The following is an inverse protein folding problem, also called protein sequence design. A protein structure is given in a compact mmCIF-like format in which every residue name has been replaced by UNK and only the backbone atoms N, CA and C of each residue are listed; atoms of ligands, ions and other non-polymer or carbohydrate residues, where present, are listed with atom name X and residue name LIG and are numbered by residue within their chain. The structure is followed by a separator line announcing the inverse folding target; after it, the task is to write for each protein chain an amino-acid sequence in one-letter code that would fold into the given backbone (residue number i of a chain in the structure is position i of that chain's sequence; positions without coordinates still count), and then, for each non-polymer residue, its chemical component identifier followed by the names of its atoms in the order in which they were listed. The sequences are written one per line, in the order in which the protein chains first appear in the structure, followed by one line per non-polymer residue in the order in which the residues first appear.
data_IF_225613269068
#
_entry.id   IF_225613269068
#
_cell.length_a   1.000
_cell.length_b   1.000
_cell.length_c   1.000
_cell.angle_alpha   90.00
_cell.angle_beta   90.00
_cell.angle_gamma   90.00
#
_symmetry.space_group_name_H-M   'P 1'
#
loop_
_entity.id
_entity.type
_entity.pdbx_description
1 polymer ?
#
# COMPACT_ATOMS: atom_id res chain seq x y z
N UNK A 1 11.36 23.01 18.68
CA UNK A 1 12.04 23.16 17.19
C UNK A 1 11.31 21.72 16.23
N UNK A 2 10.73 22.12 15.62
CA UNK A 2 9.34 22.31 14.98
C UNK A 2 9.51 21.15 14.64
N UNK A 3 8.88 19.43 14.61
CA UNK A 3 8.56 18.11 13.36
C UNK A 3 7.55 18.33 12.51
N UNK A 4 7.36 19.51 12.22
CA UNK A 4 6.88 19.76 10.83
C UNK A 4 7.03 18.97 9.61
N UNK A 5 8.23 18.90 9.56
CA UNK A 5 8.70 18.79 8.21
C UNK A 5 8.73 16.54 7.39
N UNK A 6 8.79 16.24 8.47
CA UNK A 6 8.92 14.35 8.12
C UNK A 6 7.86 13.78 7.16
N UNK A 7 6.61 14.58 6.79
CA UNK A 7 5.34 14.12 6.38
C UNK A 7 5.70 13.99 4.81
N UNK A 8 6.80 14.24 3.95
CA UNK A 8 7.04 14.06 2.35
C UNK A 8 7.04 12.28 2.23
N UNK A 9 7.56 11.45 3.02
CA UNK A 9 8.06 10.42 3.02
C UNK A 9 7.03 8.84 3.83
N UNK A 10 6.88 9.59 4.98
CA UNK A 10 5.61 8.94 5.62
C UNK A 10 4.54 8.57 5.77
N UNK A 11 3.83 6.96 5.04
CA UNK A 11 3.19 6.68 4.81
C UNK A 11 1.59 6.73 6.60
N UNK A 12 0.30 6.42 5.95
CA UNK A 12 -0.71 6.75 6.91
C UNK A 12 -0.60 5.39 7.26
N UNK A 13 0.77 4.66 7.65
CA UNK A 13 0.19 3.42 8.33
C UNK A 13 -0.23 3.50 9.83
N UNK A 14 -0.05 4.24 10.80
CA UNK A 14 -0.38 4.67 11.99
C UNK A 14 -1.83 4.32 12.02
N UNK A 15 -2.68 5.17 11.21
CA UNK A 15 -3.79 4.45 11.42
C UNK A 15 -4.30 2.66 11.54
N UNK A 16 -3.63 1.92 10.57
CA UNK A 16 -3.84 0.21 11.09
C UNK A 16 -3.20 -0.07 12.59
N UNK A 17 -2.23 0.70 12.94
CA UNK A 17 -1.76 0.14 13.89
C UNK A 17 -2.20 0.50 15.39
N UNK A 18 -3.42 1.58 15.35
CA UNK A 18 -4.11 2.27 16.50
C UNK A 18 -5.51 1.51 16.10
N UNK A 19 -6.30 1.01 15.12
CA UNK A 19 -7.63 0.15 14.77
C UNK A 19 -7.88 -0.43 15.47
N UNK A 20 -7.10 -1.13 16.44
CA UNK A 20 -7.65 -2.25 17.71
C UNK A 20 -7.94 -3.47 17.17
N UNK A 21 -7.34 -3.70 15.86
CA UNK A 21 -7.37 -5.05 15.40
C UNK A 21 -6.81 -6.50 16.40
N UNK A 22 -7.81 -6.75 16.83
CA UNK A 22 -7.16 -7.89 18.25
C UNK A 22 -6.02 -8.82 17.25
N UNK A 23 -4.93 -9.03 17.88
CA UNK A 23 -4.02 -9.82 17.81
C UNK A 23 -4.38 -11.01 17.79
N UNK A 24 -5.24 -12.19 17.00
CA UNK A 24 -5.61 -13.16 17.12
C UNK A 24 -5.19 -13.99 16.23
N UNK A 25 -4.17 -14.97 16.34
CA UNK A 25 -3.98 -16.27 15.30
C UNK A 25 -5.29 -16.70 15.14
N UNK A 26 -6.11 -16.54 13.43
CA UNK A 26 -7.57 -16.72 13.52
C UNK A 26 -7.02 -18.64 12.84
N UNK A 27 -7.21 -19.21 14.35
CA UNK A 27 -7.14 -20.45 13.95
C UNK A 27 -8.57 -20.79 13.14
N UNK A 28 -8.16 -21.61 12.80
CA UNK A 28 -9.09 -22.13 11.02
C UNK A 28 -10.26 -22.69 11.81
N UNK A 29 -11.08 -22.95 13.42
CA UNK A 29 -11.96 -23.61 13.84
C UNK A 29 -12.83 -22.21 14.65
N UNK A 30 -13.27 -20.35 14.02
CA UNK A 30 -14.57 -19.61 14.06
C UNK A 30 -15.14 -20.11 13.22
N UNK A 31 -16.80 -20.58 13.57
CA UNK A 31 -17.87 -20.84 13.04
C UNK A 31 -18.69 -19.29 13.36
N UNK A 32 -18.61 -18.35 12.19
CA UNK A 32 -19.49 -16.94 12.15
C UNK A 32 -20.97 -17.77 11.57
N UNK A 33 -21.63 -16.76 12.74
CA UNK A 33 -23.16 -16.90 12.31
C UNK A 33 -23.39 -15.66 11.70
N UNK A 34 -23.63 -15.88 9.98
CA UNK A 34 -23.87 -14.16 9.25
C UNK A 34 -25.63 -14.50 9.15
N UNK A 35 -25.91 -13.34 10.45
CA UNK A 35 -27.04 -13.13 9.84
C UNK A 35 -27.18 -11.92 8.86
N UNK A 36 -27.97 -12.30 7.90
CA UNK A 36 -28.42 -11.67 6.58
C UNK A 36 -29.96 -10.71 7.28
N UNK A 37 -29.53 -9.88 7.42
CA UNK A 37 -30.85 -9.05 7.62
C UNK A 37 -31.39 -8.20 5.79
N UNK A 38 -32.70 -8.96 5.58
CA UNK A 38 -33.15 -8.56 3.85
C UNK A 38 -33.20 -7.05 4.08
N UNK A 39 -32.87 -6.28 3.62
CA UNK A 39 -33.00 -4.56 4.05
C UNK A 39 -33.06 -4.47 2.12
N UNK A 40 -34.32 -3.69 1.74
CA UNK A 40 -34.79 -3.74 0.23
C UNK A 40 -33.66 -2.91 -0.50
N UNK A 41 -32.66 -2.63 -0.59
CA UNK A 41 -31.85 -1.89 -1.86
C UNK A 41 -31.41 -2.97 -2.47
N UNK A 42 -31.68 -3.28 -3.76
CA UNK A 42 -30.62 -4.26 -4.84
C UNK A 42 -29.48 -4.07 -5.34
N UNK A 43 -28.27 -3.82 -4.45
CA UNK A 43 -27.06 -3.93 -4.96
C UNK A 43 -26.79 -5.57 -4.87
N UNK A 44 -27.12 -6.28 -6.05
CA UNK A 44 -26.58 -7.48 -6.21
C UNK A 44 -25.10 -7.37 -5.70
N UNK A 45 -24.77 -7.66 -4.65
CA UNK A 45 -23.30 -7.94 -4.37
C UNK A 45 -22.70 -9.79 -5.25
N UNK A 46 -22.93 -9.61 -6.07
CA UNK A 46 -22.48 -10.78 -6.74
C UNK A 46 -21.42 -11.36 -6.28
N UNK A 47 -21.59 -12.56 -5.31
CA UNK A 47 -20.73 -13.34 -4.42
C UNK A 47 -19.68 -13.31 -5.35
N UNK A 48 -18.50 -12.58 -4.92
CA UNK A 48 -17.48 -12.72 -6.19
C UNK A 48 -16.15 -13.71 -5.44
N UNK A 49 -15.64 -14.64 -5.83
CA UNK A 49 -14.58 -15.08 -4.79
C UNK A 49 -13.31 -14.77 -4.93
N UNK A 50 -12.54 -15.46 -4.16
CA UNK A 50 -11.55 -15.35 -3.77
C UNK A 50 -10.40 -15.18 -5.21
N UNK A 51 -9.75 -14.17 -5.43
CA UNK A 51 -8.63 -14.22 -5.88
C UNK A 51 -7.19 -14.40 -6.31
N UNK A 52 -6.52 -15.59 -7.00
CA UNK A 52 -4.54 -15.34 -7.07
C UNK A 52 -4.56 -15.02 -8.45
N UNK A 53 -3.02 -14.83 -8.56
CA UNK A 53 -2.07 -15.02 -9.42
C UNK A 53 -2.54 -16.35 -10.03
N UNK A 54 -1.86 -16.20 -11.46
CA UNK A 54 -2.10 -17.80 -12.43
C UNK A 54 -0.97 -17.85 -12.55
N UNK A 55 0.30 -17.26 -12.41
CA UNK A 55 1.87 -17.43 -12.67
C UNK A 55 2.55 -16.60 -12.01
N UNK A 56 3.55 -16.98 -11.94
CA UNK A 56 4.33 -15.77 -11.70
C UNK A 56 4.85 -14.59 -12.40
N UNK A 57 5.43 -13.15 -11.71
CA UNK A 57 6.01 -12.53 -12.62
C UNK A 57 6.83 -11.79 -11.68
N UNK A 58 8.43 -11.58 -12.23
CA UNK A 58 9.37 -10.78 -11.83
C UNK A 58 9.52 -9.62 -12.34
N UNK A 59 10.00 -8.52 -11.45
CA UNK A 59 10.17 -7.54 -12.09
C UNK A 59 12.12 -6.95 -10.96
N UNK A 60 12.83 -5.97 -11.36
CA UNK A 60 13.86 -5.62 -10.93
C UNK A 60 14.05 -4.61 -10.77
N UNK A 61 14.71 -3.99 -10.15
CA UNK A 61 14.92 -2.65 -9.43
C UNK A 61 15.65 -2.21 -8.12
N UNK A 62 15.82 -1.05 -8.07
CA UNK A 62 16.54 -0.88 -6.61
C UNK A 62 15.61 -0.39 -5.61
N UNK A 63 15.64 -0.39 -4.19
CA UNK A 63 15.34 -0.24 -3.01
C UNK A 63 15.17 1.38 -3.07
N UNK A 64 14.21 1.77 -3.03
CA UNK A 64 14.39 3.81 -2.93
C UNK A 64 15.28 4.18 -1.17
N UNK A 65 15.38 3.43 -0.06
CA UNK A 65 16.35 3.88 0.99
C UNK A 65 17.34 3.32 0.68
N UNK A 66 17.49 1.79 0.57
CA UNK A 66 18.55 1.21 0.35
C UNK A 66 19.58 2.02 -0.78
N UNK A 67 19.28 2.02 -2.14
CA UNK A 67 20.07 2.35 -3.18
C UNK A 67 20.58 0.45 -3.47
N UNK A 68 20.43 -0.48 -3.08
CA UNK A 68 20.37 -1.63 -3.49
C UNK A 68 19.85 -1.90 -4.48
N UNK A 69 20.34 -3.25 -5.87
CA UNK A 69 19.35 -4.09 -6.37
C UNK A 69 18.50 -4.64 -5.84
N UNK A 70 17.64 -5.45 -6.05
CA UNK A 70 16.57 -5.99 -5.71
C UNK A 70 15.80 -6.24 -7.13
N UNK A 71 15.10 -8.11 -7.09
CA UNK A 71 13.98 -8.85 -7.71
C UNK A 71 13.16 -8.98 -6.76
N UNK A 72 12.13 -8.92 -7.28
CA UNK A 72 11.04 -9.32 -6.78
C UNK A 72 9.91 -10.11 -7.64
N UNK A 73 9.27 -11.16 -7.03
CA UNK A 73 8.44 -12.14 -8.06
C UNK A 73 7.19 -12.26 -7.40
N UNK A 74 6.32 -11.78 -7.87
CA UNK A 74 4.25 -11.81 -7.52
C UNK A 74 4.62 -13.43 -8.19
N UNK A 75 3.47 -14.41 -7.05
CA UNK A 75 3.25 -15.80 -7.30
C UNK A 75 1.72 -15.60 -6.83
N UNK A 76 1.54 -17.08 -7.19
CA UNK A 76 0.30 -17.42 -6.61
C UNK A 76 0.35 -17.61 -5.47
N UNK A 77 -0.85 -17.81 -4.08
CA UNK A 77 -0.75 -18.19 -3.10
C UNK A 77 -2.53 -19.25 -2.99
N UNK A 78 -2.66 -19.92 -2.22
CA UNK A 78 -3.44 -20.88 -1.38
C UNK A 78 -4.51 -19.53 -1.08
N UNK A 79 -5.66 -20.49 -1.05
CA UNK A 79 -6.90 -19.63 -0.66
C UNK A 79 -6.89 -19.71 0.73
N UNK A 80 -7.29 -18.06 1.63
CA UNK A 80 -7.06 -17.32 2.47
C UNK A 80 -5.57 -17.70 2.80
N UNK A 81 -4.59 -17.48 2.02
CA UNK A 81 -3.40 -17.29 2.80
C UNK A 81 -3.06 -16.00 2.98
N UNK A 82 -4.02 -14.77 2.09
CA UNK A 82 -3.87 -13.24 1.98
C UNK A 82 -2.57 -13.20 1.09
N UNK A 83 -2.39 -11.68 1.66
CA UNK A 83 -0.49 -11.12 1.07
C UNK A 83 0.82 -11.97 2.06
N UNK A 84 0.92 -12.29 1.43
CA UNK A 84 2.93 -13.07 2.28
C UNK A 84 4.08 -12.26 1.34
N UNK A 85 4.31 -11.79 2.11
CA UNK A 85 6.04 -11.20 1.69
C UNK A 85 6.93 -12.72 2.10
N UNK A 86 7.85 -13.13 1.38
CA UNK A 86 8.62 -13.89 1.49
C UNK A 86 10.38 -13.83 1.16
N UNK A 87 11.07 -13.66 2.19
CA UNK A 87 12.43 -12.93 2.19
C UNK A 87 12.77 -14.42 1.52
N UNK A 88 13.65 -14.12 0.25
CA UNK A 88 14.76 -15.18 -0.17
C UNK A 88 16.09 -15.57 0.43
N UNK A 89 16.83 -16.57 0.66
CA UNK A 89 17.97 -16.68 1.09
C UNK A 89 18.10 -16.96 2.59
N UNK A 90 16.81 -16.76 2.82
CA UNK A 90 17.21 -16.44 4.07
C UNK A 90 16.49 -17.90 4.92
N UNK A 91 16.60 -18.49 6.00
CA UNK A 91 16.46 -19.80 6.77
C UNK A 91 14.98 -19.91 6.58
N UNK A 92 14.06 -21.19 6.13
CA UNK A 92 12.58 -21.64 5.94
C UNK A 92 11.94 -20.70 6.97
N UNK A 93 12.27 -20.72 8.25
CA UNK A 93 11.36 -20.70 9.34
C UNK A 93 11.13 -19.42 9.56
N UNK A 94 12.04 -18.36 9.04
CA UNK A 94 11.80 -17.05 9.10
C UNK A 94 11.83 -16.53 8.13
N UNK A 95 11.41 -16.72 7.07
CA UNK A 95 11.31 -15.94 5.82
C UNK A 95 10.18 -15.56 5.20
N UNK A 96 9.11 -15.99 5.73
CA UNK A 96 7.92 -15.53 5.59
C UNK A 96 6.95 -14.53 6.59
N UNK A 97 6.71 -13.37 6.14
CA UNK A 97 6.31 -12.15 6.47
C UNK A 97 5.04 -11.62 6.42
N UNK A 98 4.04 -12.18 6.97
CA UNK A 98 2.41 -11.70 6.68
C UNK A 98 1.93 -10.49 6.44
N UNK A 99 1.49 -9.87 5.51
CA UNK A 99 1.05 -8.57 4.91
C UNK A 99 -0.11 -7.99 5.69
N UNK A 100 0.40 -8.05 7.30
CA UNK A 100 -0.68 -7.46 8.14
C UNK A 100 -0.35 -6.53 9.51
N UNK A 101 -1.34 -5.68 9.76
CA UNK A 101 -0.93 -4.54 10.81
C UNK A 101 -0.33 -5.30 11.98
N UNK A 102 -0.24 -6.06 12.45
CA UNK A 102 0.69 -7.03 13.87
C UNK A 102 2.19 -6.99 12.90
N UNK A 103 2.46 -7.21 11.53
CA UNK A 103 3.56 -7.56 11.33
C UNK A 103 4.43 -6.24 10.69
N UNK A 104 3.75 -5.12 11.19
CA UNK A 104 4.36 -3.45 11.04
C UNK A 104 5.04 -3.14 11.95
N UNK A 105 6.51 -2.99 11.92
CA UNK A 105 7.44 -2.99 12.84
C UNK A 105 7.70 -1.18 12.42
N UNK A 106 7.67 -0.63 11.57
CA UNK A 106 8.54 0.73 11.38
C UNK A 106 7.26 1.43 10.41
N UNK A 107 7.18 2.91 10.52
CA UNK A 107 6.31 4.00 9.65
C UNK A 107 7.26 4.79 8.97
N UNK A 108 8.51 5.03 9.72
CA UNK A 108 9.16 6.19 9.65
C UNK A 108 9.57 5.92 8.07
N UNK A 109 9.04 6.82 6.99
CA UNK A 109 9.45 7.19 5.64
C UNK A 109 9.21 5.90 4.71
N UNK A 110 8.56 4.66 5.04
CA UNK A 110 8.04 3.64 4.49
C UNK A 110 7.62 2.90 5.55
N UNK A 111 6.70 2.05 4.94
CA UNK A 111 5.86 0.89 5.73
C UNK A 111 6.81 -0.43 5.79
N UNK A 112 7.38 -0.47 6.90
CA UNK A 112 8.43 -1.68 7.40
C UNK A 112 7.48 -3.02 7.74
N UNK A 113 7.56 -4.13 7.26
CA UNK A 113 6.83 -5.48 7.74
C UNK A 113 8.16 -6.20 8.19
N UNK A 114 7.82 -7.32 9.30
CA UNK A 114 8.24 -8.36 9.88
C UNK A 114 8.74 -8.35 11.44
N UNK A 115 9.91 -8.84 11.93
CA UNK A 115 10.13 -8.54 12.68
C UNK A 115 11.54 -8.17 13.28
N UNK A 116 11.66 -7.12 14.65
CA UNK A 116 12.88 -6.19 14.92
C UNK A 116 13.83 -7.36 14.63
N UNK A 117 13.83 -8.64 15.19
CA UNK A 117 14.83 -9.86 15.38
C UNK A 117 15.11 -10.79 14.06
N UNK A 118 14.14 -10.67 13.01
CA UNK A 118 13.68 -11.40 12.05
C UNK A 118 13.92 -10.81 10.60
N UNK A 119 13.38 -11.05 9.72
CA UNK A 119 13.34 -10.35 8.29
C UNK A 119 13.00 -9.56 8.00
N UNK A 120 13.29 -8.53 7.49
CA UNK A 120 12.37 -7.31 7.39
C UNK A 120 12.22 -7.23 5.72
N UNK A 121 10.74 -6.45 5.57
CA UNK A 121 10.59 -6.05 4.16
C UNK A 121 9.94 -4.62 4.29
N UNK A 122 11.18 -3.65 3.84
CA UNK A 122 10.73 -1.94 3.83
C UNK A 122 10.25 -1.78 2.22
N UNK A 123 9.67 -0.46 2.18
CA UNK A 123 8.47 -0.16 1.22
C UNK A 123 7.70 -1.04 0.89
N UNK A 124 6.74 -1.36 1.53
CA UNK A 124 6.08 -2.57 1.38
C UNK A 124 4.31 -1.60 0.65
N UNK A 125 4.01 -0.76 0.77
CA UNK A 125 3.40 0.11 0.53
C UNK A 125 2.81 0.10 -1.05
N UNK A 126 3.51 0.38 -1.76
CA UNK A 126 3.21 0.39 -3.31
C UNK A 126 2.88 -0.60 -4.11
N UNK A 127 3.31 -2.04 -3.62
CA UNK A 127 3.45 -3.41 -3.85
C UNK A 127 1.99 -3.91 -3.25
N UNK A 128 1.95 -3.50 -2.20
CA UNK A 128 0.57 -4.00 -1.67
C UNK A 128 -0.83 -3.24 -2.10
N UNK A 129 -0.68 -2.02 -2.65
CA UNK A 129 -1.50 -1.24 -3.27
C UNK A 129 -2.03 -1.43 -4.73
N UNK A 130 -0.99 -2.07 -5.29
CA UNK A 130 -1.01 -3.14 -6.53
C UNK A 130 -2.22 -4.01 -6.76
N UNK A 131 -1.55 -5.01 -5.73
CA UNK A 131 -2.32 -6.14 -5.52
C UNK A 131 -3.49 -5.83 -4.67
N UNK A 132 -4.09 -5.21 -4.30
CA UNK A 132 -5.26 -4.81 -3.63
C UNK A 132 -5.95 -3.81 -4.63
N UNK A 133 -5.52 -2.99 -5.20
CA UNK A 133 -6.58 -2.22 -6.17
C UNK A 133 -6.68 -2.65 -7.34
N UNK A 134 -5.82 -4.09 -7.96
CA UNK A 134 -6.18 -4.97 -8.77
C UNK A 134 -7.02 -5.89 -8.30
N UNK A 135 -7.20 -6.03 -7.52
CA UNK A 135 -7.90 -7.21 -6.49
C UNK A 135 -7.96 -8.41 -6.24
N UNK A 136 -6.27 -8.86 -5.99
CA UNK A 136 -5.58 -9.98 -5.51
C UNK A 136 -6.18 -10.35 -4.19
N UNK A 137 -6.42 -11.13 -3.64
CA UNK A 137 -6.88 -11.60 -2.13
C UNK A 137 -5.38 -12.33 -1.68
N UNK A 138 -4.94 -13.03 -2.75
CA UNK A 138 -4.10 -13.95 -2.33
C UNK A 138 -2.62 -14.47 -2.90
N UNK A 139 -1.88 -13.82 -2.70
CA UNK A 139 -0.34 -14.29 -3.67
C UNK A 139 0.83 -13.92 -2.18
N UNK A 140 1.97 -14.03 -2.81
CA UNK A 140 3.32 -14.24 -2.61
C UNK A 140 3.81 -13.46 -2.97
N UNK A 141 4.76 -12.61 -2.22
CA UNK A 141 5.32 -11.58 -2.69
C UNK A 141 7.45 -12.15 -2.23
N UNK A 142 7.33 -12.33 -3.40
CA UNK A 142 9.48 -12.81 -2.92
C UNK A 142 10.27 -11.90 -3.29
N UNK A 143 10.72 -11.91 -2.48
CA UNK A 143 12.03 -10.49 -2.41
C UNK A 143 13.30 -10.88 -1.93
N UNK A 144 14.68 -10.94 -2.58
CA UNK A 144 15.83 -11.34 -2.21
C UNK A 144 16.72 -10.23 -1.86
N UNK A 145 15.65 -9.11 -1.37
CA UNK A 145 16.39 -7.69 -0.57
C UNK A 145 15.94 -7.58 0.83
N UNK A 146 16.73 -6.62 1.16
CA UNK A 146 15.77 -5.96 2.76
C UNK A 146 14.30 -4.91 2.11
N UNK A 147 14.26 -4.49 0.61
CA UNK A 147 13.65 -3.52 0.01
C UNK A 147 12.48 -3.99 -0.65
N UNK A 148 11.24 -3.47 -1.36
CA UNK A 148 10.93 -3.54 -2.22
C UNK A 148 11.46 -2.78 -3.13
N UNK A 149 12.06 -3.24 -4.67
CA UNK A 149 11.89 -1.96 -5.47
C UNK A 149 11.48 -0.93 -6.23
N UNK A 150 11.80 0.26 -6.03
CA UNK A 150 10.81 1.62 -5.90
C UNK A 150 10.24 1.57 -7.67
N UNK A 151 11.06 0.70 -8.54
CA UNK A 151 10.71 0.93 -9.85
C UNK A 151 10.49 2.96 -10.38
N UNK A 152 9.53 2.92 -10.87
CA UNK A 152 9.45 4.15 -11.42
C UNK A 152 8.98 5.18 -10.53
N UNK A 153 8.80 4.64 -8.84
CA UNK A 153 8.17 5.29 -8.12
C UNK A 153 6.60 5.41 -7.57
N UNK A 154 6.10 4.43 -8.55
CA UNK A 154 4.75 4.84 -8.65
C UNK A 154 4.04 2.68 -8.34
N UNK A 155 3.19 2.48 -8.92
CA UNK A 155 2.38 1.26 -8.53
C UNK A 155 2.45 0.75 -9.75
N UNK A 156 2.82 1.50 -11.13
CA UNK A 156 2.85 0.86 -12.32
C UNK A 156 3.39 -0.39 -13.03
N UNK A 157 4.39 -0.66 -12.47
CA UNK A 157 5.35 -1.49 -12.93
C UNK A 157 4.70 -3.27 -12.26
N UNK A 158 4.25 -2.74 -11.18
CA UNK A 158 3.67 -3.96 -10.23
C UNK A 158 2.01 -4.49 -11.31
N UNK A 159 1.41 -3.20 -11.30
CA UNK A 159 0.39 -3.10 -11.95
C UNK A 159 0.81 -4.55 -13.43
N UNK A 160 1.71 -3.71 -14.02
CA UNK A 160 1.89 -4.53 -15.22
C UNK A 160 2.49 -6.32 -15.14
N UNK A 161 2.78 -6.49 -13.89
CA UNK A 161 3.86 -7.65 -13.47
C UNK A 161 2.10 -8.64 -13.22
N UNK A 162 1.43 -8.14 -12.55
CA UNK A 162 0.05 -8.81 -12.03
C UNK A 162 -0.81 -9.26 -13.79
N UNK A 163 -0.53 -8.10 -14.26
CA UNK A 163 -1.44 -7.97 -15.64
C UNK A 163 -0.56 -9.38 -16.91
N UNK A 164 0.55 -9.44 -16.83
CA UNK A 164 1.58 -10.55 -16.29
C UNK A 164 1.36 -11.83 -16.08
N UNK A 165 1.11 -11.78 -15.18
CA UNK A 165 0.63 -12.96 -14.23
C UNK A 165 -0.54 -13.45 -14.15
N UNK A 166 -1.17 -12.64 -14.80
CA UNK A 166 -2.87 -13.14 -14.89
C UNK A 166 -3.79 -13.13 -13.46
N UNK A 167 -5.00 -13.03 -13.34
CA UNK A 167 -5.59 -13.08 -12.21
C UNK A 167 -6.84 -14.18 -12.30
N UNK A 168 -6.69 -15.08 -11.45
CA UNK A 168 -7.66 -16.27 -11.71
C UNK A 168 -8.83 -15.99 -10.19
N UNK A 169 -9.88 -16.56 -10.30
CA UNK A 169 -10.77 -17.28 -9.29
C UNK A 169 -10.31 -18.28 -8.50
N UNK A 170 -10.95 -18.02 -7.11
CA UNK A 170 -10.44 -19.62 -6.53
C UNK A 170 -11.25 -19.85 -5.62
N UNK A 171 -11.68 -20.90 -5.51
CA UNK A 171 -12.99 -21.77 -5.20
C UNK A 171 -13.68 -21.26 -3.99
N UNK A 172 -13.07 -20.57 -3.16
CA UNK A 172 -13.71 -19.92 -1.51
C UNK A 172 -14.29 -18.84 -2.46
N UNK A 173 -15.55 -18.46 -1.57
CA UNK A 173 -15.82 -16.70 -1.08
C UNK A 173 -14.90 -15.92 -0.79
N UNK A 174 -14.96 -14.58 -1.87
CA UNK A 174 -14.46 -13.54 -0.62
C UNK A 174 -15.09 -12.75 0.05
N UNK A 175 -14.11 -13.10 1.10
CA UNK A 175 -14.62 -12.19 3.01
C UNK A 175 -14.22 -10.56 2.30
N UNK A 176 -15.00 -9.93 3.60
CA UNK A 176 -15.02 -8.30 3.56
C UNK A 176 -14.86 -8.01 4.86
N UNK A 177 -13.61 -7.14 5.32
CA UNK A 177 -13.92 -6.03 6.48
C UNK A 177 -14.98 -4.83 6.26
N UNK A 178 -16.61 -4.64 6.78
CA UNK A 178 -17.22 -3.88 6.64
C UNK A 178 -17.16 -2.89 7.89
N UNK A 179 -16.78 -1.71 7.18
CA UNK A 179 -17.02 -0.26 8.56
C UNK A 179 -18.48 -0.04 9.00
N UNK A 180 -18.76 -0.53 10.32
CA UNK A 180 -20.09 -0.30 10.82
C UNK A 180 -20.43 1.14 11.51
N UNK A 181 -19.19 1.75 11.81
CA UNK A 181 -19.27 3.36 12.59
C UNK A 181 -17.73 4.12 12.38
N UNK A 182 -17.56 5.27 12.21
CA UNK A 182 -16.33 5.74 12.05
C UNK A 182 -15.69 5.73 12.78
N UNK A 183 -14.28 5.33 12.58
CA UNK A 183 -13.32 5.36 13.52
C UNK A 183 -12.40 6.36 13.31
N UNK A 184 -11.93 7.11 14.07
CA UNK A 184 -10.89 8.09 13.54
C UNK A 184 -9.40 7.83 14.15
N UNK A 185 -8.42 8.07 13.83
CA UNK A 185 -7.16 8.56 14.47
C UNK A 185 -6.62 9.83 14.03
N UNK A 186 -5.77 10.32 15.00
CA UNK A 186 -5.55 11.79 14.87
C UNK A 186 -3.59 11.96 15.22
N UNK A 187 -3.21 12.48 14.51
CA UNK A 187 -1.51 12.83 14.98
C UNK A 187 -1.15 14.59 14.70
N UNK A 188 -1.37 15.42 15.80
CA UNK A 188 -1.27 16.57 15.62
C UNK A 188 -2.72 16.77 15.03
N UNK A 189 -2.38 17.89 13.24
CA UNK A 189 -3.16 18.48 13.03
C UNK A 189 -3.80 17.45 11.55
N UNK A 190 -3.00 16.07 11.11
CA UNK A 190 -3.22 14.87 10.51
C UNK A 190 -4.39 14.13 11.30
N UNK A 191 -5.06 13.61 10.32
CA UNK A 191 -5.99 12.24 10.60
C UNK A 191 -6.29 11.35 9.22
N UNK A 192 -6.49 10.47 10.08
CA UNK A 192 -7.21 9.44 9.26
C UNK A 192 -8.82 8.25 9.43
N UNK A 193 -9.59 8.45 8.77
CA UNK A 193 -10.88 8.20 9.42
C UNK A 193 -11.53 6.98 8.52
N UNK A 194 -11.81 6.08 9.08
CA UNK A 194 -13.12 4.91 8.25
C UNK A 194 -14.28 5.47 8.51
N UNK A 195 -15.52 4.92 7.55
CA UNK A 195 -16.32 5.58 7.75
C UNK A 195 -17.34 4.46 6.97
N UNK A 196 -18.64 4.55 7.32
CA UNK A 196 -19.78 4.21 6.56
C UNK A 196 -19.84 3.99 5.33
N UNK A 197 -19.72 3.33 4.41
CA UNK A 197 -20.04 3.53 2.80
C UNK A 197 -20.92 2.16 2.29
N UNK A 198 -21.42 2.81 1.85
CA UNK A 198 -22.53 1.70 0.39
C UNK A 198 -22.00 1.12 -0.81
N UNK A 199 -21.30 1.89 -1.80
CA UNK A 199 -20.19 1.86 -2.56
C UNK A 199 -19.01 0.79 -2.97
N UNK A 200 -18.77 -0.20 -1.80
CA UNK A 200 -17.39 -0.65 -1.71
C UNK A 200 -16.54 0.28 -1.02
N UNK A 201 -15.30 0.11 -1.43
CA UNK A 201 -14.14 1.22 -0.96
C UNK A 201 -13.73 2.39 -1.54
N UNK A 202 -14.41 3.42 -0.89
CA UNK A 202 -13.67 4.76 -1.44
C UNK A 202 -12.20 5.44 -0.34
N UNK A 203 -11.57 5.99 -1.06
CA UNK A 203 -10.42 6.33 -0.89
C UNK A 203 -10.76 8.23 -1.08
N UNK A 204 -10.41 8.89 -0.05
CA UNK A 204 -10.31 10.47 0.02
C UNK A 204 -9.50 11.31 0.74
N UNK A 205 -8.64 11.74 0.38
CA UNK A 205 -7.63 11.82 0.88
C UNK A 205 -7.37 13.60 0.55
N UNK A 206 -6.16 14.23 1.07
CA UNK A 206 -6.62 15.47 1.24
C UNK A 206 -4.78 15.98 1.96
N UNK A 207 -3.95 16.63 1.34
CA UNK A 207 -2.72 16.84 1.52
C UNK A 207 -2.36 18.58 1.38
N UNK A 208 -1.83 19.22 2.83
CA UNK A 208 -1.78 20.40 2.62
C UNK A 208 -0.26 20.53 3.09
N UNK A 209 0.74 20.99 2.20
CA UNK A 209 1.90 21.09 1.87
C UNK A 209 2.44 22.00 2.22
N UNK A 210 2.93 23.27 3.05
CA UNK A 210 3.51 24.68 3.15
C UNK A 210 4.43 25.07 1.88
N UNK A 211 4.99 24.01 1.20
CA UNK A 211 5.63 24.01 -0.02
C UNK A 211 4.99 24.65 -1.02
N UNK A 212 4.68 25.67 -1.87
CA UNK A 212 4.03 25.65 -3.02
C UNK A 212 4.01 25.09 -4.24
N UNK A 213 4.62 24.78 -4.37
CA UNK A 213 5.36 23.67 -5.37
C UNK A 213 3.76 22.65 -5.26
N UNK A 214 4.23 21.46 -4.10
CA UNK A 214 2.60 21.33 -3.54
C UNK A 214 1.29 21.30 -2.95
N UNK A 215 1.49 22.38 -2.53
CA UNK A 215 0.61 23.51 -1.72
C UNK A 215 -0.77 22.62 -1.29
N UNK A 216 -2.32 22.87 -1.47
CA UNK A 216 -3.45 21.97 -0.90
C UNK A 216 -3.59 21.15 -1.96
N UNK A 217 -3.96 19.79 -2.31
CA UNK A 217 -4.34 19.14 -3.24
C UNK A 217 -5.57 18.24 -2.59
N UNK A 218 -6.34 17.66 -3.32
CA UNK A 218 -6.96 16.28 -2.64
C UNK A 218 -7.44 15.33 -4.18
N UNK A 219 -8.00 14.13 -3.43
CA UNK A 219 -8.30 13.43 -3.84
C UNK A 219 -8.86 12.27 -3.80
N UNK A 220 -10.38 11.84 -4.63
CA UNK A 220 -11.14 11.12 -4.04
C UNK A 220 -11.16 9.84 -5.44
N UNK A 221 -11.48 8.53 -5.28
CA UNK A 221 -11.71 7.97 -5.93
C UNK A 221 -12.55 6.51 -5.37
N UNK A 222 -13.58 5.55 -5.84
CA UNK A 222 -14.03 4.39 -5.24
C UNK A 222 -13.63 3.62 -6.19
N UNK A 223 -12.61 2.84 -5.99
CA UNK A 223 -11.97 1.45 -5.95
C UNK A 223 -12.31 0.50 -6.23
N UNK A 224 -11.96 0.11 -7.78
CA UNK A 224 -11.95 -0.54 -8.75
C UNK A 224 -10.78 -1.05 -9.37
N UNK A 225 -10.31 -2.45 -9.86
CA UNK A 225 -9.30 -2.68 -10.95
C UNK A 225 -9.05 -1.49 -11.82
N UNK A 226 -9.89 -1.17 -12.60
CA UNK A 226 -10.01 -0.13 -13.46
C UNK A 226 -9.74 1.31 -13.20
N UNK A 227 -10.42 1.85 -12.44
CA UNK A 227 -10.18 3.16 -11.44
C UNK A 227 -9.01 3.31 -10.93
N UNK A 228 -8.29 1.83 -9.92
CA UNK A 228 -6.90 2.30 -9.31
C UNK A 228 -5.56 2.30 -10.62
N UNK A 229 -6.14 1.44 -11.86
CA UNK A 229 -5.02 1.19 -13.17
C UNK A 229 -5.27 2.70 -13.84
N UNK A 230 -5.95 3.96 -13.98
CA UNK A 230 -6.21 4.89 -14.30
C UNK A 230 -5.97 6.08 -13.92
N UNK A 231 -6.19 6.17 -12.62
CA UNK A 231 -6.48 6.91 -11.92
C UNK A 231 -4.96 7.09 -10.56
N UNK A 232 -4.55 6.37 -10.34
CA UNK A 232 -3.41 5.81 -9.05
C UNK A 232 -2.36 5.40 -9.47
N UNK A 233 -2.27 4.10 -10.62
CA UNK A 233 -1.30 3.09 -10.22
C UNK A 233 0.14 3.89 -10.76
N UNK A 234 -0.16 5.30 -11.88
CA UNK A 234 0.87 6.16 -12.18
C UNK A 234 1.54 6.99 -11.55
N UNK A 235 0.54 7.47 -10.62
CA UNK A 235 1.11 8.47 -9.53
C UNK A 235 2.48 8.18 -8.78
N UNK A 236 3.40 9.00 -9.00
CA UNK A 236 4.63 9.06 -8.46
C UNK A 236 4.79 9.38 -6.95
N UNK A 237 6.14 8.41 -6.38
CA UNK A 237 6.23 9.34 -4.86
C UNK A 237 7.21 10.43 -4.77
N UNK A 238 7.17 11.05 -4.16
CA UNK A 238 7.96 12.65 -4.07
C UNK A 238 8.70 12.86 -2.84
N UNK A 239 9.65 13.93 -2.98
CA UNK A 239 10.34 14.31 -1.87
C UNK A 239 10.64 15.67 -2.60
N UNK A 240 10.95 16.57 -1.37
CA UNK A 240 11.74 18.04 -1.27
C UNK A 240 13.41 17.27 -1.77
N UNK A 241 14.14 18.12 -2.50
CA UNK A 241 15.27 18.40 -2.42
C UNK A 241 16.43 19.16 -1.23
N UNK A 242 15.68 19.57 -0.67
CA UNK A 242 16.26 20.15 0.75
C UNK A 242 16.24 19.36 1.39
N UNK A 243 15.62 18.11 1.82
CA UNK A 243 15.77 17.22 2.70
C UNK A 243 17.08 16.25 2.62
N UNK A 244 17.37 15.92 0.89
CA UNK A 244 18.24 15.11 0.47
C UNK A 244 19.76 14.61 1.36
N UNK A 245 20.16 16.06 1.91
CA UNK A 245 21.45 15.52 2.61
C UNK A 245 20.78 15.07 4.17
N UNK A 246 20.01 15.57 4.66
CA UNK A 246 19.42 14.97 6.01
C UNK A 246 19.06 13.71 5.49
N UNK A 247 18.32 13.25 5.18
CA UNK A 247 17.57 11.75 4.47
C UNK A 247 19.25 10.73 4.33
N UNK A 248 20.59 11.39 3.46
CA UNK A 248 21.56 10.69 2.95
C UNK A 248 22.07 10.27 4.56
N UNK A 249 22.53 11.54 5.37
CA UNK A 249 23.25 11.10 6.28
C UNK A 249 22.52 10.44 7.19
N UNK A 250 21.20 9.95 7.15
CA UNK A 250 20.21 9.25 8.16
C UNK A 250 20.13 8.12 7.62
N UNK A 251 20.98 7.50 6.43
CA UNK A 251 20.84 6.09 5.32
C UNK A 251 19.45 5.75 4.40
N UNK A 252 18.99 7.06 4.56
CA UNK A 252 17.14 6.95 3.72
C UNK A 252 17.85 7.61 1.73
N UNK A 253 16.98 7.49 1.24
CA UNK A 253 16.49 7.88 0.00
C UNK A 253 17.96 7.41 -1.05
N UNK A 254 18.78 6.82 -0.63
CA UNK A 254 20.63 6.42 -1.74
C UNK A 254 19.76 5.83 -3.03
N UNK A 255 18.77 5.07 -3.08
CA UNK A 255 18.45 4.53 -4.34
C UNK A 255 17.52 5.81 -5.09
N UNK A 256 16.88 6.69 -4.95
CA UNK A 256 16.32 8.12 -4.95
C UNK A 256 16.89 8.61 -6.45
N UNK A 257 15.82 8.97 -7.24
CA UNK A 257 16.51 9.11 -8.54
C UNK A 257 15.48 10.49 -9.28
N UNK A 258 16.10 11.32 -10.15
CA UNK A 258 14.43 12.02 -10.96
C UNK A 258 13.84 11.04 -12.06
N UNK A 259 14.30 10.09 -11.52
CA UNK A 259 13.53 8.47 -12.81
C UNK A 259 12.75 7.85 -12.10
N UNK A 260 12.37 8.00 -10.52
CA UNK A 260 11.95 7.23 -9.78
C UNK A 260 11.13 8.03 -8.74
N UNK A 261 11.27 9.37 -8.27
CA UNK A 261 10.66 10.58 -7.89
C UNK A 261 10.80 12.08 -8.03
N UNK A 262 9.13 12.14 -8.06
CA UNK A 262 8.96 13.85 -8.02
C UNK A 262 9.43 14.57 -7.25
N UNK A 263 10.74 15.16 -7.71
CA UNK A 263 11.77 15.85 -6.93
C UNK A 263 11.55 17.37 -7.12
N UNK A 264 10.90 18.16 -6.09
CA UNK A 264 10.81 19.69 -6.18
C UNK A 264 11.88 19.99 -4.82
N UNK A 265 12.53 21.62 -5.28
CA UNK A 265 12.60 22.75 -4.42
C UNK A 265 11.41 24.01 -3.61
N UNK A 266 11.83 24.69 -3.59
CA UNK A 266 11.16 25.40 -2.20
C UNK A 266 10.34 26.56 -3.24
N UNK A 267 10.83 26.36 -4.51
CA UNK A 267 10.06 26.97 -5.86
C UNK A 267 9.47 26.36 -6.86
N UNK A 268 9.96 25.23 -7.59
CA UNK A 268 9.31 24.80 -8.39
C UNK A 268 9.93 22.99 -8.75
N UNK A 269 9.04 22.44 -9.36
CA UNK A 269 9.42 21.21 -9.41
C UNK A 269 10.57 21.42 -10.13
N UNK A 270 11.74 19.93 -10.72
CA UNK A 270 12.81 20.13 -11.09
C UNK A 270 12.61 18.38 -12.06
N UNK A 271 11.63 18.20 -11.54
CA UNK A 271 11.65 17.10 -13.04
C UNK A 271 11.27 17.78 -14.34
N UNK A 272 12.19 17.36 -15.37
CA UNK A 272 12.07 17.96 -16.01
C UNK A 272 10.37 17.39 -17.49
N UNK A 273 10.17 16.55 -17.30
CA UNK A 273 8.54 15.56 -17.69
C UNK A 273 7.66 16.64 -16.87
N UNK A 274 7.96 17.08 -15.85
CA UNK A 274 6.92 17.57 -14.88
C UNK A 274 5.67 16.64 -13.99
N UNK A 275 5.09 17.04 -13.72
CA UNK A 275 3.82 16.25 -13.03
C UNK A 275 3.11 15.30 -13.69
N UNK A 276 2.59 13.90 -13.87
CA UNK A 276 2.09 13.47 -14.70
C UNK A 276 0.21 13.38 -14.42
N UNK A 277 0.34 13.92 -13.37
CA UNK A 277 -1.23 14.52 -12.66
C UNK A 277 -1.29 15.79 -12.25
N UNK A 278 -2.46 16.72 -12.19
CA UNK A 278 -1.85 17.80 -11.57
C UNK A 278 -2.32 18.04 -9.93
N UNK A 279 -2.75 16.96 -9.22
CA UNK A 279 -2.86 16.47 -8.39
C UNK A 279 -1.65 15.10 -8.04
N UNK A 280 -0.59 14.60 -8.53
CA UNK A 280 0.01 13.30 -8.58
C UNK A 280 0.12 13.46 -6.87
N UNK A 281 0.73 13.91 -6.09
CA UNK A 281 1.06 14.14 -4.81
C UNK A 281 -0.03 13.51 -3.64
N UNK A 282 -1.18 14.14 -4.26
CA UNK A 282 -2.67 13.79 -3.77
C UNK A 282 -3.23 12.40 -4.19
N UNK A 283 -2.83 11.54 -5.29
CA UNK A 283 -2.93 10.29 -6.32
C UNK A 283 -2.22 9.50 -5.04
N UNK A 284 -0.69 9.94 -5.07
CA UNK A 284 0.06 9.08 -4.83
C UNK A 284 0.10 8.91 -3.17
N UNK A 285 -0.68 10.05 -2.13
CA UNK A 285 -0.82 9.16 -0.66
C UNK A 285 -2.05 8.53 -1.11
N UNK A 286 -3.09 8.49 -1.81
CA UNK A 286 -4.17 7.63 -2.00
C UNK A 286 -3.54 6.20 -2.07
N UNK A 287 -2.42 5.99 -3.54
CA UNK A 287 -2.15 4.52 -3.29
C UNK A 287 -0.96 4.03 -2.04
N UNK A 288 -0.53 4.94 -1.73
CA UNK A 288 -0.10 5.03 -0.21
C UNK A 288 -0.76 4.21 0.85
N UNK A 289 -2.13 5.00 1.30
CA UNK A 289 -3.53 4.54 1.47
C UNK A 289 -3.68 3.38 1.26
N UNK A 290 -3.81 2.81 0.37
CA UNK A 290 -4.98 1.81 -0.42
C UNK A 290 -3.66 0.34 0.23
N UNK A 291 -2.32 0.69 0.04
CA UNK A 291 -1.11 -0.25 0.44
C UNK A 291 -1.10 -0.62 1.92
N UNK A 292 -1.22 0.51 2.53
CA UNK A 292 -1.37 0.62 4.12
C UNK A 292 -2.83 0.23 4.62
N UNK A 293 -4.10 0.23 4.13
CA UNK A 293 -5.06 -0.77 3.99
C UNK A 293 -5.12 -1.98 3.79
N UNK A 294 -4.54 -2.79 3.33
CA UNK A 294 -4.09 -3.58 2.29
C UNK A 294 -3.86 -4.72 3.60
N UNK A 295 -3.02 -4.11 4.61
CA UNK A 295 -2.94 -5.09 6.11
C UNK A 295 -3.92 -4.83 7.16
N UNK A 296 -4.88 -4.70 6.93
CA UNK A 296 -6.52 -5.07 7.45
C UNK A 296 -6.30 -6.83 7.23
N UNK A 297 -5.97 -7.21 5.98
CA UNK A 297 -5.72 -8.57 5.73
C UNK A 297 -6.65 -9.08 4.79
N UNK A 298 -7.93 -8.04 4.73
CA UNK A 298 -9.57 -8.62 4.01
C UNK A 298 -9.75 -6.85 3.17
N UNK A 299 -10.08 -7.34 2.27
CA UNK A 299 -10.92 -5.81 1.59
C UNK A 299 -11.68 -4.91 2.08
N UNK A 300 -11.88 -4.06 2.06
CA UNK A 300 -12.82 -2.76 2.90
C UNK A 300 -13.69 -2.66 2.43
N UNK A 301 -15.02 -2.43 2.86
CA UNK A 301 -16.33 -2.12 2.98
C UNK A 301 -16.39 -0.29 3.53
N UNK A 302 -16.03 0.97 2.76
CA UNK A 302 -16.00 1.95 3.63
C UNK A 302 -15.66 3.00 2.87
N UNK A 303 -15.27 4.20 3.44
CA UNK A 303 -14.84 5.30 2.68
C UNK A 303 -13.91 5.60 4.05
#
# INVERSE_FOLDING_TARGET
VKKRELACFGGLTMVCRDLGIPRRRIGANARFRSRVKSGSGRFAMKFSRQTTLRSHATVTGVGVHSGLPVNLTLGPAPVDAGLVFVRTGLDEADREVPAVAGSVVSTDLATVLGDRQGPLVSTAEHVLAALRGMGVDNATVEVDGPEVPIMDGSAAAFVAAIDQAGIVNQSAARRYIQVLKPVRVAMGESFGELRPHTGGFRAEVEIDFANPVVGRQNFSIDLSPESFRREISRARTFGCMNDTARLWSAGFALGASFENTVVFDDTRLLNPEGFRYSNECARHKALDAIGDLALAGLPLLGA
#
